data_IF_694988843992
#
_entry.id   IF_694988843992
#
_cell.length_a   1.000
_cell.length_b   1.000
_cell.length_c   1.000
_cell.angle_alpha   90.00
_cell.angle_beta   90.00
_cell.angle_gamma   90.00
#
_symmetry.space_group_name_H-M   'P 1'
#
loop_
_entity.id
_entity.type
_entity.pdbx_description
1 polymer ?
#
# COMPACT_ATOMS: atom_id res chain seq x y z
N UNK A 1 4.12 -39.35 -27.30
CA UNK A 1 3.79 -39.48 -25.69
C UNK A 1 5.10 -39.11 -24.90
N UNK A 2 4.64 -37.60 -24.87
CA UNK A 2 5.16 -36.60 -24.24
C UNK A 2 4.69 -36.51 -22.53
N UNK A 3 5.80 -36.84 -22.20
CA UNK A 3 5.34 -36.73 -20.35
C UNK A 3 5.80 -35.47 -19.91
N UNK A 4 4.60 -34.93 -19.07
CA UNK A 4 4.40 -33.48 -18.51
C UNK A 4 5.47 -34.13 -16.87
N UNK A 5 6.61 -33.60 -17.01
CA UNK A 5 7.39 -33.11 -15.57
C UNK A 5 6.61 -32.18 -14.86
N UNK A 6 6.18 -32.78 -13.75
CA UNK A 6 5.53 -31.69 -12.89
C UNK A 6 7.10 -31.10 -12.46
N UNK A 7 7.01 -29.92 -12.89
CA UNK A 7 8.17 -29.10 -12.21
C UNK A 7 7.38 -28.47 -10.95
N UNK A 8 8.45 -28.51 -9.55
CA UNK A 8 8.21 -28.31 -8.25
C UNK A 8 8.22 -26.66 -8.61
N UNK A 9 6.96 -26.12 -7.79
CA UNK A 9 7.10 -24.97 -7.61
C UNK A 9 8.01 -24.27 -6.46
N UNK A 10 8.82 -23.93 -7.07
CA UNK A 10 9.68 -23.34 -5.89
C UNK A 10 9.56 -21.94 -5.42
N UNK A 11 9.38 -22.41 -3.59
CA UNK A 11 8.90 -21.41 -2.61
C UNK A 11 9.61 -20.29 -2.81
N UNK A 12 9.66 -19.34 -4.27
CA UNK A 12 10.50 -18.16 -3.48
C UNK A 12 9.68 -17.14 -2.49
N UNK A 13 10.90 -17.13 -1.68
CA UNK A 13 10.50 -15.68 -0.56
C UNK A 13 10.73 -14.47 -0.80
N UNK A 14 9.75 -13.71 -1.01
CA UNK A 14 9.83 -12.41 -1.31
C UNK A 14 10.77 -11.82 0.07
N UNK A 15 11.36 -10.75 0.28
CA UNK A 15 11.61 -10.40 1.71
C UNK A 15 10.02 -8.99 1.16
N UNK A 16 9.31 -8.52 2.34
CA UNK A 16 8.44 -8.03 2.69
C UNK A 16 8.43 -6.89 3.87
N UNK A 17 8.27 -6.12 3.50
CA UNK A 17 7.83 -4.52 4.50
C UNK A 17 5.91 -4.69 4.62
N UNK A 18 5.88 -4.33 5.88
CA UNK A 18 4.69 -4.09 5.75
C UNK A 18 3.98 -2.85 6.21
N UNK A 19 2.78 -2.00 5.84
CA UNK A 19 2.32 -0.88 5.98
C UNK A 19 0.80 -1.56 6.96
N UNK A 20 0.63 -0.21 7.94
CA UNK A 20 -0.73 -0.87 8.44
C UNK A 20 -0.98 0.71 8.34
N UNK A 21 -2.04 1.08 7.73
CA UNK A 21 -3.11 1.87 7.82
C UNK A 21 -4.36 1.68 8.76
N UNK A 22 -4.46 3.04 9.31
CA UNK A 22 -5.72 2.85 10.65
C UNK A 22 -6.77 3.62 10.55
N UNK A 23 -7.54 2.65 10.01
CA UNK A 23 -9.23 3.09 9.35
C UNK A 23 -10.11 3.82 10.45
N UNK A 24 -10.76 4.54 10.08
CA UNK A 24 -11.76 4.93 11.05
C UNK A 24 -12.63 4.41 12.20
N UNK A 25 -13.18 2.87 11.21
CA UNK A 25 -14.07 2.08 12.14
C UNK A 25 -13.59 0.76 12.15
N UNK A 26 -12.15 0.23 12.06
CA UNK A 26 -11.68 -0.75 11.72
C UNK A 26 -10.49 -1.44 12.24
N UNK A 27 -10.00 -1.42 13.63
CA UNK A 27 -9.90 -3.17 13.31
C UNK A 27 -8.55 -4.29 12.49
N UNK A 28 -8.02 -3.33 12.40
CA UNK A 28 -6.26 -3.69 11.51
C UNK A 28 -5.24 -3.58 11.95
N UNK A 29 -4.97 -1.98 12.74
CA UNK A 29 -3.86 -2.04 13.64
C UNK A 29 -3.56 -2.53 14.78
N UNK A 30 -4.93 -1.74 15.69
CA UNK A 30 -5.06 -2.37 16.72
C UNK A 30 -5.12 -4.21 17.76
N UNK A 31 -6.25 -4.77 16.72
CA UNK A 31 -5.72 -6.43 16.48
C UNK A 31 -4.78 -6.52 16.41
N UNK A 32 -3.93 -6.28 15.45
CA UNK A 32 -2.54 -6.90 14.84
C UNK A 32 -1.05 -6.70 15.95
N UNK A 33 -1.59 -5.52 16.50
CA UNK A 33 -0.48 -4.97 18.25
C UNK A 33 -1.02 -5.98 19.52
N UNK A 34 -2.58 -6.48 19.28
CA UNK A 34 -3.15 -7.23 20.09
C UNK A 34 -3.00 -8.41 20.04
N UNK A 35 -2.43 -9.33 18.90
CA UNK A 35 -1.96 -10.27 18.51
C UNK A 35 -1.03 -10.71 18.54
N UNK A 36 -0.15 -9.50 18.15
CA UNK A 36 1.20 -9.76 18.70
C UNK A 36 1.71 -9.80 19.80
N UNK A 37 0.97 -8.80 21.11
CA UNK A 37 1.19 -9.25 21.79
C UNK A 37 0.59 -10.19 22.87
N UNK A 38 -0.37 -11.11 21.95
CA UNK A 38 -0.70 -12.31 22.69
C UNK A 38 0.38 -13.42 22.71
N UNK A 39 0.86 -13.60 21.80
CA UNK A 39 1.71 -14.50 21.24
C UNK A 39 3.26 -13.97 21.66
N UNK A 40 3.92 -12.81 22.22
CA UNK A 40 4.95 -12.39 23.04
C UNK A 40 6.10 -12.69 22.03
N UNK A 41 5.69 -12.33 20.52
CA UNK A 41 6.61 -12.59 19.40
C UNK A 41 6.71 -10.80 19.06
N UNK A 42 8.31 -10.26 18.65
CA UNK A 42 7.96 -9.35 17.84
C UNK A 42 8.37 -9.29 16.45
N UNK A 43 7.60 -8.63 15.83
CA UNK A 43 7.53 -8.51 14.34
C UNK A 43 9.08 -8.42 13.79
N UNK A 44 8.79 -9.95 12.68
CA UNK A 44 10.23 -10.02 11.96
C UNK A 44 10.81 -9.29 10.77
N UNK A 45 9.68 -8.37 10.40
CA UNK A 45 10.01 -7.36 8.91
C UNK A 45 9.48 -6.10 9.73
N UNK A 46 9.95 -4.99 9.37
CA UNK A 46 9.58 -3.72 9.14
C UNK A 46 8.10 -3.13 9.01
N UNK A 47 7.66 -2.96 10.54
CA UNK A 47 5.90 -2.31 10.74
C UNK A 47 5.87 -1.04 10.30
N UNK A 48 5.01 -0.52 10.11
CA UNK A 48 5.03 1.36 9.87
C UNK A 48 3.64 1.07 9.81
N UNK A 49 2.88 1.80 11.06
CA UNK A 49 1.46 2.16 11.48
C UNK A 49 1.66 3.70 11.40
N UNK A 50 0.35 3.93 10.34
CA UNK A 50 0.28 5.16 9.57
C UNK A 50 -1.94 5.67 10.87
N UNK A 51 -1.41 6.40 11.62
CA UNK A 51 -2.61 7.12 12.13
C UNK A 51 -3.54 8.38 10.98
N UNK A 52 -3.91 7.79 10.53
CA UNK A 52 -4.73 8.75 8.93
C UNK A 52 -5.99 9.03 9.25
N UNK A 53 -6.88 7.87 9.20
CA UNK A 53 -8.44 7.89 8.86
C UNK A 53 -9.21 8.11 10.06
N UNK A 54 -8.60 8.57 11.51
CA UNK A 54 -9.61 8.69 12.56
C UNK A 54 -9.68 10.35 12.63
N UNK A 55 -9.72 11.31 12.08
CA UNK A 55 -9.54 12.74 11.88
C UNK A 55 -11.12 12.89 11.43
N UNK A 56 -12.22 13.16 11.72
CA UNK A 56 -13.59 13.74 11.38
C UNK A 56 -13.10 15.03 10.86
N UNK A 57 -14.57 15.69 9.41
CA UNK A 57 -14.21 17.16 9.99
C UNK A 57 -15.56 17.21 10.31
N UNK A 58 -15.59 17.71 11.80
CA UNK A 58 -16.27 18.19 12.74
C UNK A 58 -16.85 19.90 12.26
N UNK A 59 -15.68 20.26 12.26
CA UNK A 59 -15.52 22.16 11.48
C UNK A 59 -15.08 21.83 10.56
N UNK A 60 -15.17 22.93 9.68
CA UNK A 60 -14.88 22.96 8.58
C UNK A 60 -14.76 25.21 8.32
N UNK A 61 -14.65 25.62 7.39
CA UNK A 61 -14.32 26.90 6.85
C UNK A 61 -14.12 28.12 8.40
N UNK A 62 -13.43 27.66 8.84
CA UNK A 62 -13.05 28.65 10.05
C UNK A 62 -11.34 28.37 10.27
N UNK A 63 -10.77 29.50 10.41
CA UNK A 63 -9.11 29.50 10.67
C UNK A 63 -8.65 28.51 11.83
N UNK A 64 -9.56 28.41 12.50
CA UNK A 64 -9.24 27.14 13.91
C UNK A 64 -10.11 25.63 13.35
N UNK A 65 -10.10 25.31 12.53
CA UNK A 65 -11.12 24.44 11.53
C UNK A 65 -10.05 22.82 11.98
N UNK A 66 -8.89 23.01 11.71
CA UNK A 66 -7.96 22.11 11.73
C UNK A 66 -7.36 21.56 13.58
N UNK A 67 -7.14 22.73 14.22
CA UNK A 67 -7.08 22.56 15.57
C UNK A 67 -8.04 21.94 16.11
N UNK A 68 -9.63 22.26 16.09
CA UNK A 68 -10.57 21.63 16.93
C UNK A 68 -11.08 20.50 16.45
N UNK A 69 -11.00 20.06 15.07
CA UNK A 69 -11.27 18.45 14.42
C UNK A 69 -10.15 17.83 14.86
N UNK A 70 -8.72 18.18 15.51
CA UNK A 70 -7.59 17.12 15.78
C UNK A 70 -7.69 17.22 17.31
N UNK A 71 -8.10 18.46 18.21
CA UNK A 71 -8.39 18.02 19.31
C UNK A 71 -9.76 17.33 20.04
N UNK A 72 -10.39 17.19 19.10
CA UNK A 72 -11.62 15.72 19.23
C UNK A 72 -11.34 14.46 18.87
N UNK A 73 -10.43 14.63 17.91
CA UNK A 73 -10.37 13.19 17.50
C UNK A 73 -9.20 12.77 18.81
N UNK A 74 -8.53 13.44 19.55
CA UNK A 74 -7.72 12.91 20.04
C UNK A 74 -8.54 12.66 21.47
N UNK A 75 -9.84 13.41 21.95
CA UNK A 75 -10.75 13.30 22.61
C UNK A 75 -11.22 11.65 22.56
N UNK A 76 -11.86 11.71 21.64
CA UNK A 76 -12.62 10.06 20.93
C UNK A 76 -11.58 9.31 21.07
N UNK A 77 -10.72 9.39 20.47
CA UNK A 77 -9.41 7.75 20.10
C UNK A 77 -8.42 7.69 21.31
N UNK A 78 -8.21 8.43 22.28
CA UNK A 78 -7.19 8.72 23.13
C UNK A 78 -6.95 7.31 24.28
N UNK A 79 -7.72 6.27 24.41
CA UNK A 79 -7.32 4.77 24.90
C UNK A 79 -6.85 4.49 23.53
N UNK A 80 -6.95 4.14 22.57
CA UNK A 80 -6.42 3.72 21.38
C UNK A 80 -5.35 4.38 20.93
N UNK A 81 -4.65 5.59 20.92
CA UNK A 81 -3.75 6.00 20.80
C UNK A 81 -2.53 6.02 22.00
N UNK A 82 -3.21 6.27 23.24
CA UNK A 82 -2.31 5.59 24.17
C UNK A 82 -1.75 4.15 24.02
N UNK A 83 -2.73 3.13 23.78
CA UNK A 83 -2.45 0.96 23.46
C UNK A 83 -1.31 1.70 22.07
N UNK A 84 -1.49 2.17 21.16
CA UNK A 84 -0.55 2.17 19.68
C UNK A 84 0.82 2.70 20.62
N UNK A 85 0.60 4.13 20.88
CA UNK A 85 1.97 4.25 21.91
C UNK A 85 3.16 3.59 22.42
N UNK A 86 2.04 2.53 23.40
CA UNK A 86 3.03 1.84 24.01
C UNK A 86 3.60 0.62 23.36
N UNK A 87 2.67 0.10 22.07
CA UNK A 87 3.03 -0.62 20.99
C UNK A 87 4.24 -0.29 20.56
N UNK A 88 4.15 0.66 19.99
CA UNK A 88 5.32 0.95 19.70
C UNK A 88 6.76 1.39 20.36
N UNK A 89 6.13 1.24 21.89
CA UNK A 89 7.75 1.29 22.51
C UNK A 89 7.92 -0.56 23.53
N UNK A 90 6.72 -1.28 22.73
CA UNK A 90 6.73 -2.71 23.09
C UNK A 90 7.44 -3.18 22.37
N UNK A 91 7.50 -3.33 20.85
CA UNK A 91 7.74 -4.11 19.95
C UNK A 91 9.11 -3.57 19.23
N UNK A 92 10.28 -4.41 18.84
CA UNK A 92 10.79 -3.84 17.84
C UNK A 92 10.90 -3.86 16.58
N UNK A 93 11.22 -2.90 15.78
CA UNK A 93 10.62 -3.29 14.07
C UNK A 93 9.25 -2.12 14.00
N UNK A 94 8.56 -1.57 15.38
CA UNK A 94 7.70 -1.17 14.63
C UNK A 94 7.52 0.67 14.61
N UNK A 95 7.20 1.29 14.15
CA UNK A 95 7.19 2.62 14.10
C UNK A 95 5.24 2.86 13.83
N UNK A 96 5.12 3.81 14.73
CA UNK A 96 3.74 4.36 14.53
C UNK A 96 4.07 5.81 14.59
N UNK A 97 3.25 6.48 13.50
CA UNK A 97 3.07 7.55 12.74
C UNK A 97 1.59 8.09 13.81
N UNK A 98 1.90 9.46 14.14
CA UNK A 98 0.93 9.85 14.72
C UNK A 98 -0.19 10.52 14.12
N UNK A 99 -1.26 10.81 14.70
CA UNK A 99 -2.67 11.49 14.03
C UNK A 99 -2.15 12.81 13.52
N UNK A 100 -2.71 13.42 12.29
CA UNK A 100 -2.18 14.83 11.96
C UNK A 100 -0.86 14.70 11.31
N UNK A 101 -0.28 13.74 10.58
CA UNK A 101 0.90 13.25 10.11
C UNK A 101 1.00 13.33 8.29
N UNK A 102 -0.43 13.32 7.94
CA UNK A 102 -0.58 12.90 6.57
C UNK A 102 -1.67 11.81 6.07
N UNK A 103 -1.76 11.25 5.11
CA UNK A 103 -2.60 9.88 4.81
C UNK A 103 -1.54 9.10 4.24
N UNK A 104 -1.40 7.82 5.16
CA UNK A 104 -0.84 6.40 4.98
C UNK A 104 -0.04 6.24 3.62
N UNK A 105 -0.66 6.31 2.54
CA UNK A 105 0.23 6.21 1.26
C UNK A 105 0.94 7.64 0.91
N UNK A 106 0.47 8.85 1.66
CA UNK A 106 1.39 9.84 1.35
C UNK A 106 2.60 9.97 1.52
N UNK A 107 2.68 9.53 3.01
CA UNK A 107 3.60 9.39 3.92
C UNK A 107 4.30 8.08 3.88
N UNK A 108 4.22 7.59 3.35
CA UNK A 108 4.79 6.35 2.59
C UNK A 108 5.68 6.35 1.01
N UNK A 109 4.95 7.53 0.36
CA UNK A 109 5.41 7.86 -0.75
C UNK A 109 6.41 8.92 -0.41
N UNK A 110 6.20 9.65 0.85
CA UNK A 110 7.17 10.73 0.50
C UNK A 110 8.54 10.41 2.03
N UNK A 111 8.61 9.54 2.84
CA UNK A 111 8.57 9.28 3.75
C UNK A 111 9.45 7.87 4.24
N UNK A 112 7.97 6.80 4.20
CA UNK A 112 8.80 5.66 4.95
C UNK A 112 9.15 4.13 3.64
N UNK A 113 8.97 4.95 2.14
CA UNK A 113 9.38 4.38 1.20
C UNK A 113 11.15 4.09 0.85
N UNK A 114 11.62 3.04 0.80
CA UNK A 114 13.29 3.24 0.98
C UNK A 114 13.29 2.70 -0.85
N UNK A 115 12.29 2.06 -1.35
CA UNK A 115 13.11 1.69 -3.24
C UNK A 115 14.04 1.01 -3.39
N UNK A 116 15.13 1.17 -2.00
CA UNK A 116 16.06 0.08 -2.08
C UNK A 116 16.84 -0.61 -0.65
N UNK A 117 15.81 -1.52 0.01
CA UNK A 117 17.27 -1.64 1.63
C UNK A 117 18.36 -2.14 1.58
N UNK A 118 19.01 -1.83 2.66
CA UNK A 118 20.46 -2.27 2.65
C UNK A 118 20.24 -2.89 4.21
N UNK A 119 20.50 -4.50 4.26
CA UNK A 119 20.73 -5.19 4.71
C UNK A 119 22.44 -5.39 5.16
N UNK A 120 23.13 -5.20 6.27
CA UNK A 120 24.52 -5.56 6.30
C UNK A 120 25.31 -5.97 4.93
N UNK A 121 25.01 -4.98 4.04
CA UNK A 121 25.67 -4.78 2.59
C UNK A 121 24.92 -5.47 1.66
N UNK A 122 23.73 -6.14 2.25
CA UNK A 122 22.97 -6.85 0.71
C UNK A 122 21.90 -5.86 0.50
N UNK A 123 21.64 -5.71 -0.84
CA UNK A 123 21.02 -4.95 -1.25
C UNK A 123 20.17 -5.23 -1.60
N UNK A 124 18.88 -5.01 -1.51
CA UNK A 124 17.54 -5.78 -2.13
C UNK A 124 16.42 -4.17 -2.48
N UNK A 125 15.82 -4.77 -3.74
CA UNK A 125 14.31 -3.78 -3.54
C UNK A 125 12.98 -3.38 -2.55
N UNK A 126 12.82 -2.40 -1.91
CA UNK A 126 11.85 -2.55 -1.53
C UNK A 126 10.44 -2.95 -2.67
N UNK A 127 9.58 -3.82 -0.67
CA UNK A 127 8.11 -4.30 -1.37
C UNK A 127 7.17 -4.56 -0.48
N UNK A 128 5.92 -4.05 -0.27
CA UNK A 128 5.43 -3.65 0.49
C UNK A 128 3.74 -3.91 0.62
N UNK A 129 3.70 -4.50 1.71
CA UNK A 129 1.94 -5.11 1.79
C UNK A 129 1.66 -4.16 3.41
N UNK A 130 0.13 -4.05 2.53
CA UNK A 130 -0.83 -3.02 3.58
C UNK A 130 -1.91 -3.58 3.88
N UNK A 131 -2.64 -3.23 4.96
CA UNK A 131 -3.95 -3.44 5.32
C UNK A 131 -5.11 -2.50 4.92
N UNK A 132 -4.46 -1.78 3.62
CA UNK A 132 -5.13 -1.15 2.73
C UNK A 132 -4.81 -0.92 1.55
N UNK A 133 -6.07 -1.00 0.48
CA UNK A 133 -5.88 -1.88 -0.83
C UNK A 133 -5.42 -0.53 -1.76
N UNK A 134 -5.48 0.83 -1.07
CA UNK A 134 -4.62 1.58 -2.17
C UNK A 134 -3.07 1.71 -2.12
N UNK A 135 -2.34 0.85 -0.76
CA UNK A 135 -1.15 0.20 -1.09
C UNK A 135 -0.43 0.35 -2.18
N UNK A 136 -1.19 -0.02 -3.49
CA UNK A 136 -0.69 0.09 -4.73
C UNK A 136 -0.25 1.31 -5.20
N UNK A 137 -0.58 2.78 -4.37
CA UNK A 137 0.30 4.03 -4.90
C UNK A 137 1.49 4.08 -4.77
N UNK A 138 2.22 2.92 -3.98
CA UNK A 138 3.25 3.28 -3.81
C UNK A 138 4.08 2.65 -5.39
N UNK A 139 3.75 2.15 -5.85
CA UNK A 139 4.21 0.96 -6.83
C UNK A 139 4.34 2.60 -8.06
N UNK A 140 3.86 3.89 -7.93
CA UNK A 140 4.25 4.80 -8.76
C UNK A 140 5.40 5.28 -8.76
N UNK A 141 6.42 4.93 -7.38
CA UNK A 141 8.01 4.89 -7.25
C UNK A 141 8.87 3.58 -7.52
N UNK A 142 8.12 2.76 -7.94
CA UNK A 142 8.94 1.61 -8.47
C UNK A 142 9.04 0.57 -7.21
N UNK A 143 8.08 0.85 -6.43
CA UNK A 143 8.52 -0.17 -5.07
C UNK A 143 7.07 -1.09 -5.22
N UNK A 144 6.68 -2.14 -5.32
CA UNK A 144 6.09 -3.34 -5.45
C UNK A 144 5.24 -3.54 -4.41
N UNK A 145 4.01 -3.03 -4.51
CA UNK A 145 3.15 -3.05 -2.74
C UNK A 145 1.81 -3.15 -3.26
N UNK A 146 1.13 -3.48 -2.44
CA UNK A 146 -0.24 -4.08 -2.53
C UNK A 146 -1.17 -4.30 -1.87
N UNK A 147 -2.27 -4.39 -1.47
CA UNK A 147 -3.09 -4.28 0.14
C UNK A 147 -3.93 -5.74 0.21
N UNK A 148 -3.61 -6.11 1.25
CA UNK A 148 -3.77 -7.64 1.90
C UNK A 148 -5.07 -7.18 3.25
N UNK A 149 -5.39 -8.75 3.59
CA UNK A 149 -6.18 -8.45 4.83
C UNK A 149 -5.34 -8.54 5.99
N UNK A 150 -6.18 -8.53 7.20
CA UNK A 150 -5.27 -7.81 8.34
C UNK A 150 -4.85 -9.72 8.87
N UNK A 151 -5.81 -10.51 8.13
CA UNK A 151 -4.93 -11.64 8.87
C UNK A 151 -3.22 -11.89 8.14
N UNK A 152 -3.50 -11.85 6.64
CA UNK A 152 -1.98 -12.19 5.82
C UNK A 152 -1.20 -10.87 6.54
N UNK A 153 -1.72 -10.27 6.89
CA UNK A 153 -0.54 -8.87 7.45
C UNK A 153 0.03 -9.29 8.40
N UNK A 154 -0.65 -10.12 9.30
CA UNK A 154 0.16 -10.51 10.76
C UNK A 154 0.82 -11.76 10.42
N UNK A 155 0.37 -12.60 9.57
CA UNK A 155 1.13 -13.55 9.31
C UNK A 155 2.50 -13.24 8.69
N UNK A 156 2.43 -12.26 7.75
CA UNK A 156 3.70 -11.61 7.23
C UNK A 156 4.50 -10.94 8.23
N UNK A 157 4.03 -10.57 9.48
CA UNK A 157 4.87 -10.19 10.57
C UNK A 157 5.47 -10.92 11.31
N UNK A 158 5.10 -12.33 11.30
CA UNK A 158 5.36 -13.31 12.08
C UNK A 158 6.17 -13.93 11.12
N UNK A 159 6.97 -13.75 9.87
CA UNK A 159 7.48 -14.14 9.20
C UNK A 159 6.95 -15.43 8.44
N UNK A 160 5.91 -15.36 8.19
CA UNK A 160 5.28 -16.44 7.38
C UNK A 160 5.25 -15.96 5.73
N UNK A 161 5.75 -17.27 4.54
CA UNK A 161 5.62 -16.34 3.29
C UNK A 161 4.75 -16.24 3.16
N UNK A 162 3.92 -15.30 2.62
CA UNK A 162 2.60 -14.75 1.69
C UNK A 162 2.66 -15.85 0.08
N UNK A 163 1.62 -16.79 0.38
CA UNK A 163 1.44 -17.52 -1.02
C UNK A 163 0.54 -16.54 -2.08
N UNK A 164 1.34 -16.36 -3.23
CA UNK A 164 0.51 -16.04 -4.26
C UNK A 164 0.12 -16.96 -5.23
N UNK A 165 -0.84 -17.00 -6.25
CA UNK A 165 -0.71 -17.70 -7.74
C UNK A 165 0.40 -16.67 -8.53
N UNK A 166 1.29 -17.19 -9.57
CA UNK A 166 2.06 -16.65 -10.18
C UNK A 166 1.02 -15.73 -11.07
N UNK A 167 1.07 -14.38 -11.14
CA UNK A 167 0.24 -13.86 -11.68
C UNK A 167 0.66 -13.11 -13.17
N UNK A 168 -0.47 -13.50 -14.03
CA UNK A 168 0.45 -12.79 -15.56
C UNK A 168 0.45 -11.61 -15.47
N UNK A 169 1.21 -11.02 -16.48
CA UNK A 169 1.29 -9.59 -16.66
C UNK A 169 1.07 -8.87 -17.90
N UNK A 170 -0.03 -7.71 -17.66
CA UNK A 170 -0.04 -7.10 -18.91
C UNK A 170 0.56 -5.54 -18.97
N UNK A 171 1.14 -5.82 -19.99
CA UNK A 171 1.79 -4.25 -20.31
C UNK A 171 1.17 -2.90 -21.02
N UNK A 172 0.84 -2.17 -20.40
CA UNK A 172 0.34 -0.91 -20.65
C UNK A 172 1.38 -0.01 -21.39
N UNK A 173 1.11 0.38 -22.71
CA UNK A 173 2.16 1.32 -23.43
C UNK A 173 1.59 2.46 -22.96
N UNK A 174 2.22 3.64 -22.76
CA UNK A 174 2.21 5.03 -23.04
C UNK A 174 3.09 5.33 -23.80
N UNK A 175 2.54 6.67 -24.44
CA UNK A 175 3.39 6.50 -25.56
C UNK A 175 2.76 8.31 -26.18
N UNK A 176 3.72 9.59 -26.77
CA UNK A 176 3.55 10.58 -26.91
C UNK A 176 3.51 11.69 -25.59
N UNK A 177 3.00 12.78 -25.52
CA UNK A 177 2.88 13.76 -24.54
C UNK A 177 1.08 13.67 -24.33
N UNK A 178 0.98 14.51 -23.09
CA UNK A 178 -0.41 15.04 -22.33
C UNK A 178 -0.16 16.18 -23.29
N UNK A 179 -1.47 16.61 -23.85
CA UNK A 179 -1.98 17.79 -24.61
C UNK A 179 -2.07 18.73 -23.20
N UNK A 180 -1.74 19.89 -23.49
CA UNK A 180 -2.46 21.10 -22.61
C UNK A 180 -3.81 21.32 -22.26
N UNK A 181 -3.94 21.02 -21.06
CA UNK A 181 -5.24 21.31 -20.22
C UNK A 181 -5.80 19.91 -20.09
N UNK A 182 -4.96 18.77 -20.42
CA UNK A 182 -5.05 17.68 -20.17
C UNK A 182 -4.40 17.81 -18.52
N UNK A 183 -5.50 17.01 -17.84
CA UNK A 183 -5.02 16.88 -15.74
C UNK A 183 -4.17 15.45 -15.77
N UNK A 184 -3.53 14.91 -14.83
CA UNK A 184 -3.52 14.05 -14.19
C UNK A 184 -4.82 13.37 -14.06
N UNK A 185 -6.01 13.64 -13.75
CA UNK A 185 -6.95 13.11 -13.22
C UNK A 185 -7.48 12.53 -14.82
N UNK A 186 -7.49 13.63 -15.91
CA UNK A 186 -8.02 12.85 -17.09
C UNK A 186 -7.29 11.48 -17.24
N UNK A 187 -5.89 11.76 -17.42
CA UNK A 187 -5.27 10.36 -17.51
C UNK A 187 -5.77 9.21 -17.02
N UNK A 188 -5.65 9.22 -15.89
CA UNK A 188 -6.29 8.49 -14.80
C UNK A 188 -7.45 7.84 -14.97
N UNK A 189 -8.19 7.96 -15.16
CA UNK A 189 -9.99 8.10 -15.63
C UNK A 189 -9.86 7.22 -16.81
N UNK A 190 -8.91 7.74 -17.66
CA UNK A 190 -8.65 7.13 -18.98
C UNK A 190 -8.30 5.89 -19.06
N UNK A 191 -7.06 5.86 -18.35
CA UNK A 191 -6.42 4.46 -18.23
C UNK A 191 -7.36 3.37 -17.84
N UNK A 192 -7.71 4.06 -16.17
CA UNK A 192 -9.14 3.06 -15.70
C UNK A 192 -10.10 2.56 -16.88
N UNK A 193 -10.59 3.44 -17.51
CA UNK A 193 -12.10 2.74 -18.36
C UNK A 193 -11.31 1.40 -19.16
N UNK A 194 -10.23 1.67 -19.72
CA UNK A 194 -9.50 1.21 -20.67
C UNK A 194 -9.04 -0.39 -20.21
N UNK A 195 -8.14 -0.51 -18.74
CA UNK A 195 -8.12 -1.91 -18.31
C UNK A 195 -9.09 -2.24 -17.18
N UNK A 196 -10.07 -1.83 -17.33
CA UNK A 196 -11.39 -2.09 -16.89
C UNK A 196 -12.03 -2.64 -17.78
N UNK A 197 -11.67 -2.24 -19.54
CA UNK A 197 -12.72 -2.68 -20.02
C UNK A 197 -11.73 -4.17 -20.92
N UNK A 198 -10.60 -3.94 -21.22
CA UNK A 198 -9.95 -5.08 -21.23
C UNK A 198 -9.51 -6.19 -19.78
N UNK A 199 -10.50 -5.96 -18.52
CA UNK A 199 -9.98 -7.47 -17.76
C UNK A 199 -8.71 -7.84 -17.27
N UNK A 200 -8.18 -6.99 -16.38
CA UNK A 200 -6.99 -7.07 -15.44
C UNK A 200 -7.35 -7.30 -14.07
N UNK A 201 -8.19 -7.56 -13.71
CA UNK A 201 -8.73 -8.43 -12.76
C UNK A 201 -8.06 -10.07 -12.76
N UNK A 202 -6.88 -10.53 -12.13
CA UNK A 202 -6.36 -11.43 -12.00
C UNK A 202 -4.51 -10.82 -12.30
N UNK A 203 -4.31 -9.74 -12.02
CA UNK A 203 -2.81 -9.64 -13.03
C UNK A 203 -2.14 -8.08 -12.48
N UNK A 204 -1.20 -8.26 -13.36
CA UNK A 204 -0.19 -6.88 -12.38
C UNK A 204 -0.29 -6.76 -13.97
N UNK A 205 -0.29 -5.21 -14.16
CA UNK A 205 -0.18 -3.89 -15.20
C UNK A 205 1.14 -3.30 -15.10
N UNK A 206 2.24 -4.02 -16.06
CA UNK A 206 3.21 -3.27 -16.11
C UNK A 206 3.24 -1.78 -17.11
N UNK A 207 3.51 -0.69 -16.78
CA UNK A 207 3.64 0.62 -17.53
C UNK A 207 4.82 0.95 -18.34
N UNK A 208 4.86 0.84 -19.49
CA UNK A 208 6.22 1.01 -19.96
C UNK A 208 5.85 2.06 -21.73
N UNK A 209 7.21 2.39 -22.09
CA UNK A 209 6.93 3.27 -23.22
C UNK A 209 7.33 4.69 -23.04
N UNK A 210 7.49 5.34 -24.14
CA UNK A 210 8.69 6.44 -24.23
C UNK A 210 7.23 7.39 -23.03
N UNK A 211 6.07 7.69 -22.85
CA UNK A 211 5.30 8.32 -22.47
C UNK A 211 5.02 8.26 -20.98
N UNK A 212 6.40 7.25 -20.22
CA UNK A 212 6.12 7.52 -18.86
C UNK A 212 7.46 7.86 -18.60
N UNK A 213 8.24 8.60 -19.05
CA UNK A 213 9.39 9.25 -18.59
C UNK A 213 9.08 10.67 -18.50
N UNK A 214 7.55 11.05 -19.44
CA UNK A 214 7.30 12.67 -18.99
C UNK A 214 6.36 12.71 -17.94
N UNK A 215 6.02 11.71 -17.27
CA UNK A 215 4.78 11.61 -15.92
C UNK A 215 5.88 11.78 -14.67
N UNK A 216 5.22 12.80 -14.22
CA UNK A 216 5.79 13.28 -12.71
C UNK A 216 5.64 12.43 -11.69
N UNK A 217 6.73 11.72 -10.77
CA UNK A 217 5.63 10.99 -9.79
C UNK A 217 4.72 10.62 -9.19
N UNK A 218 3.63 12.12 -9.32
CA UNK A 218 2.61 12.23 -8.75
C UNK A 218 1.90 11.92 -9.63
N UNK A 219 1.79 11.98 -10.49
CA UNK A 219 0.66 10.88 -11.70
C UNK A 219 0.82 10.07 -11.63
N UNK A 220 2.04 9.51 -11.96
CA UNK A 220 2.21 7.56 -12.07
C UNK A 220 1.81 6.99 -10.62
N UNK A 221 2.31 7.76 -9.43
CA UNK A 221 1.25 7.65 -8.11
C UNK A 221 -0.10 7.57 -7.93
N UNK A 222 -0.91 8.23 -8.77
CA UNK A 222 -2.06 8.71 -8.83
C UNK A 222 -2.64 7.53 -9.78
N UNK A 223 -1.91 7.36 -11.04
CA UNK A 223 -2.11 5.94 -11.93
C UNK A 223 -2.68 4.84 -11.01
N UNK A 224 -1.16 4.63 -9.71
CA UNK A 224 -1.59 3.41 -9.32
C UNK A 224 -2.41 3.38 -7.73
N UNK A 225 -2.63 3.79 -7.77
CA UNK A 225 -3.81 4.19 -6.30
C UNK A 225 -5.11 3.81 -7.10
N UNK A 226 -5.26 4.48 -8.20
CA UNK A 226 -6.42 3.66 -8.80
C UNK A 226 -6.84 2.52 -9.38
N UNK A 227 -5.94 1.23 -8.77
CA UNK A 227 -5.53 -0.01 -9.30
C UNK A 227 -7.15 -0.61 -8.95
N UNK A 228 -8.12 -0.58 -7.42
CA UNK A 228 -8.73 -0.83 -6.99
C UNK A 228 -10.10 -0.64 -8.34
N UNK A 229 -9.95 0.77 -8.67
CA UNK A 229 -11.20 1.39 -9.63
C UNK A 229 -11.47 0.34 -11.16
N UNK A 230 -10.18 0.06 -10.99
CA UNK A 230 -10.20 -1.06 -12.44
C UNK A 230 -11.03 -2.46 -12.46
N UNK A 231 -11.66 -2.47 -11.45
CA UNK A 231 -12.27 -4.03 -11.09
C UNK A 231 -14.11 -3.52 -11.60
N UNK A 232 -14.20 -5.12 -11.38
CA UNK A 232 -15.68 -5.27 -11.59
C UNK A 232 -16.14 -5.26 -10.26
N UNK A 233 -17.82 -4.92 -9.95
CA UNK A 233 -18.13 -4.12 -8.44
C UNK A 233 -18.15 -5.78 -7.69
N UNK A 234 -17.68 -6.96 -8.05
CA UNK A 234 -18.24 -8.10 -7.15
C UNK A 234 -16.61 -8.94 -7.03
N UNK A 235 -15.61 -8.85 -7.21
CA UNK A 235 -14.83 -9.12 -7.66
C UNK A 235 -13.54 -8.81 -5.87
N UNK A 236 -13.67 -9.58 -4.86
CA UNK A 236 -13.00 -9.38 -3.56
C UNK A 236 -11.61 -9.44 -3.73
N UNK A 237 -11.50 -10.52 -4.77
CA UNK A 237 -9.73 -11.10 -4.70
C UNK A 237 -9.38 -10.73 -5.90
N UNK A 238 -8.62 -9.65 -6.32
CA UNK A 238 -7.20 -9.40 -6.70
C UNK A 238 -6.37 -8.04 -6.50
N UNK A 239 -4.74 -8.75 -6.70
CA UNK A 239 -4.23 -7.79 -6.73
C UNK A 239 -3.71 -7.49 -7.83
N UNK A 240 -4.38 -5.60 -8.33
CA UNK A 240 -3.47 -5.00 -9.65
C UNK A 240 -2.19 -4.42 -8.77
N UNK A 241 -0.71 -4.84 -8.88
CA UNK A 241 0.59 -4.21 -9.26
C UNK A 241 0.32 -3.71 -10.28
N UNK A 242 0.67 -2.27 -10.14
CA UNK A 242 1.18 -1.21 -11.18
C UNK A 242 2.56 -1.32 -10.99
N UNK A 243 3.53 -1.71 -12.18
CA UNK A 243 4.58 -1.09 -12.21
C UNK A 243 5.28 0.11 -13.04
N UNK A 244 5.72 1.35 -12.73
CA UNK A 244 6.54 2.09 -13.69
C UNK A 244 7.76 1.91 -13.84
N UNK A 245 8.36 1.24 -14.68
CA UNK A 245 9.83 1.27 -15.27
C UNK A 245 10.47 2.85 -15.50
N UNK A 246 10.89 2.76 -14.50
CA UNK A 246 11.95 4.19 -15.59
C UNK A 246 13.13 4.72 -16.44
#
# INVERSE_FOLDING_TARGET
>A
MAALQDDMVGRNSVNLKIIIGMFNEDFTGVPAVVDLFLELYNAKVPVDLVIDHSVQVDVARSENAVQANMELEFQRNKERFAFLKWGSNAFHNMLVVPPGSGIVHQVNLEYLARVVFNNEGILYPDSVVGTDSHTTMIDGLGVAGWGVGGIEAEAAMLGQPMSMVLPGVVGFKLSGKLRNGVTATDLVLTVTQMLRKHGVVGKFVEFYGEGIGELPLADRATIANMSRNMEQPWDSSLWIMLHCNT
#
